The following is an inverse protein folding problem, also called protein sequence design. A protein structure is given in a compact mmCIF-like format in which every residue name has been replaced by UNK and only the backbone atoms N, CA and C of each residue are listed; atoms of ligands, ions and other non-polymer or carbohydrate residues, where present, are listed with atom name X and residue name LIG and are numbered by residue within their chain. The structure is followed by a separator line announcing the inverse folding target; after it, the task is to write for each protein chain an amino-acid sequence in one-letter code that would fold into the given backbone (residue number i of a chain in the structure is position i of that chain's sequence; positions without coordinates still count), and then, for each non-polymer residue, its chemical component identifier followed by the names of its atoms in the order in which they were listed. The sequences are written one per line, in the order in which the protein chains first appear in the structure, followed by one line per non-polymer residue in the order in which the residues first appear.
data_IF_272391270392
#
_entry.id   IF_272391270392
#
_cell.length_a   1.000
_cell.length_b   1.000
_cell.length_c   1.000
_cell.angle_alpha   90.00
_cell.angle_beta   90.00
_cell.angle_gamma   90.00
#
_symmetry.space_group_name_H-M   'P 1'
#
loop_
_entity.id
_entity.type
_entity.pdbx_description
1 polymer ?
#
# COMPACT_ATOMS: atom_id res chain seq x y z
N UNK A 1 13.16 7.83 -2.44
CA UNK A 1 12.36 8.34 -2.00
C UNK A 1 11.14 7.37 -1.33
N UNK A 2 10.44 8.29 -0.46
CA UNK A 2 9.65 7.09 0.96
C UNK A 2 8.42 6.57 0.10
N UNK A 3 7.79 7.08 -0.95
CA UNK A 3 6.83 6.88 -1.74
C UNK A 3 7.07 5.28 -2.35
N UNK A 4 8.26 4.88 -3.31
CA UNK A 4 8.88 4.50 -3.49
C UNK A 4 9.67 2.95 -3.07
N UNK A 5 9.98 3.28 -1.60
CA UNK A 5 10.11 2.30 -0.79
C UNK A 5 8.88 1.34 0.25
N UNK A 6 7.38 2.83 0.30
CA UNK A 6 6.42 1.79 0.36
C UNK A 6 6.19 1.13 -0.37
N UNK A 7 5.30 1.24 -1.55
CA UNK A 7 5.43 0.32 -2.99
C UNK A 7 6.11 -0.79 -2.63
N UNK A 8 7.84 -1.25 -2.74
CA UNK A 8 7.95 -2.37 -2.54
C UNK A 8 7.71 -3.06 -1.27
N UNK A 9 7.68 -2.05 -0.11
CA UNK A 9 7.26 -2.96 0.74
C UNK A 9 5.69 -3.63 0.57
N UNK A 10 4.90 -3.31 0.05
CA UNK A 10 3.68 -3.79 -0.15
C UNK A 10 3.86 -4.77 -0.95
N UNK A 11 4.55 -4.47 -1.98
CA UNK A 11 5.26 -6.46 -3.20
C UNK A 11 5.41 -7.03 -2.72
N UNK A 12 6.62 -6.79 -1.57
CA UNK A 12 7.58 -7.63 -1.23
C UNK A 12 6.02 -8.59 0.44
N UNK A 13 5.36 -8.32 0.62
CA UNK A 13 4.57 -8.49 1.94
C UNK A 13 2.99 -9.18 1.54
N UNK A 14 2.40 -8.32 0.93
CA UNK A 14 0.72 -8.36 -0.32
C UNK A 14 0.94 -8.67 -1.19
N UNK A 15 -0.31 -9.95 -1.37
CA UNK A 15 -0.25 -10.80 -2.86
C UNK A 15 -1.69 -9.51 -3.31
N UNK A 16 -2.03 -9.79 -4.35
CA UNK A 16 -3.22 -9.13 -4.83
C UNK A 16 -4.55 -9.80 -3.97
N UNK A 17 -5.30 -9.16 -3.55
CA UNK A 17 -6.51 -9.58 -3.17
C UNK A 17 -6.45 -9.50 -1.10
N UNK A 18 -5.12 -9.51 -0.81
CA UNK A 18 -4.63 -9.57 0.42
C UNK A 18 -5.44 -7.86 1.17
N UNK A 19 -6.41 -8.37 2.23
CA UNK A 19 -6.55 -7.25 3.29
C UNK A 19 -5.61 -6.21 4.03
N UNK A 20 -5.75 -5.19 4.06
CA UNK A 20 -5.12 -4.38 5.01
C UNK A 20 -6.05 -3.45 6.07
N UNK A 21 -5.11 -3.17 7.04
CA UNK A 21 -6.13 -1.91 7.71
C UNK A 21 -4.94 -0.87 7.20
N UNK A 22 -5.56 0.43 7.32
CA UNK A 22 -5.31 1.59 7.27
C UNK A 22 -6.54 2.70 8.62
N UNK A 23 -5.53 3.28 9.25
CA UNK A 23 -5.62 3.92 10.16
C UNK A 23 -6.48 5.49 9.91
N UNK A 24 -7.25 6.24 10.27
CA UNK A 24 -7.77 7.48 9.89
C UNK A 24 -7.02 8.64 10.97
N UNK A 25 -6.32 9.52 10.70
CA UNK A 25 -6.02 9.89 8.83
C UNK A 25 -5.19 9.15 8.26
N UNK A 26 -5.14 9.15 7.28
CA UNK A 26 -4.02 7.99 6.10
C UNK A 26 -3.33 9.36 5.18
N UNK A 27 -2.41 8.49 4.92
CA UNK A 27 -1.94 9.53 3.82
C UNK A 27 -1.98 8.97 2.33
N UNK A 28 -2.65 9.52 1.14
CA UNK A 28 -3.48 9.47 0.15
C UNK A 28 -2.50 8.94 -1.07
N UNK A 29 -1.15 8.82 -0.61
CA UNK A 29 -0.22 8.00 -2.17
C UNK A 29 -0.06 6.16 -1.42
N UNK A 30 -0.53 6.21 0.03
CA UNK A 30 -0.05 4.78 0.62
C UNK A 30 -1.48 4.38 -0.05
N UNK A 31 -2.73 4.78 0.53
CA UNK A 31 -3.79 4.01 -0.55
C UNK A 31 -3.81 4.10 -1.75
N UNK A 32 -3.47 4.51 -2.58
CA UNK A 32 -3.33 4.54 -3.94
C UNK A 32 -2.30 3.34 -3.95
N UNK A 33 -1.41 3.06 -3.74
CA UNK A 33 -0.54 2.28 -3.86
C UNK A 33 -1.00 0.94 -3.58
N UNK A 34 -2.47 0.75 -2.67
CA UNK A 34 -2.32 -0.70 -2.60
C UNK A 34 -3.47 -0.95 -3.48
N UNK A 35 -4.18 0.50 -4.04
CA UNK A 35 -5.07 0.16 -5.28
C UNK A 35 -4.59 0.00 -6.48
N UNK A 36 -3.32 0.22 -6.93
CA UNK A 36 -2.62 0.31 -8.23
C UNK A 36 -1.70 -1.74 -7.65
N UNK A 37 -1.84 -2.00 -6.80
CA UNK A 37 -0.79 -3.49 -6.63
C UNK A 37 -2.11 -4.50 -6.25
N UNK A 38 -3.22 -3.56 -6.46
CA UNK A 38 -4.70 -5.10 -5.92
C UNK A 38 -4.78 -5.40 -4.44
N UNK A 39 -4.18 -4.96 -4.27
CA UNK A 39 -4.66 -5.32 -2.43
C UNK A 39 -5.55 -4.30 -2.38
#
# INVERSE_FOLDING_TARGET
GANQAFVNVVLTLCDAGDSVIMFAPYYFNAYMSFQMTGV
#
